data_IF_750869335869
#
_entry.id   IF_750869335869
#
_cell.length_a   1.000
_cell.length_b   1.000
_cell.length_c   1.000
_cell.angle_alpha   90.00
_cell.angle_beta   90.00
_cell.angle_gamma   90.00
#
_symmetry.space_group_name_H-M   'P 1'
#
loop_
_entity.id
_entity.type
_entity.pdbx_description
1 polymer ?
#
# COMPACT_ATOMS: atom_id res chain seq x y z
N UNK A 1 16.66 9.71 10.21
CA UNK A 1 15.64 8.27 9.16
C UNK A 1 14.64 9.58 8.72
N UNK A 2 14.52 9.16 7.45
CA UNK A 2 12.92 9.68 6.90
C UNK A 2 11.85 8.78 5.88
N UNK A 3 10.45 8.78 6.51
CA UNK A 3 9.66 7.72 5.68
C UNK A 3 9.95 8.15 4.63
N UNK A 4 10.18 6.96 3.50
CA UNK A 4 9.80 7.24 1.89
C UNK A 4 9.06 6.35 1.16
N UNK A 5 8.85 7.26 0.20
CA UNK A 5 7.17 6.43 -0.64
C UNK A 5 7.85 4.78 -1.41
N UNK A 6 8.50 4.23 -1.19
CA UNK A 6 8.84 2.86 -1.44
C UNK A 6 8.33 2.49 -0.25
N UNK A 7 8.27 2.97 1.06
CA UNK A 7 8.20 2.10 2.17
C UNK A 7 6.52 2.57 2.85
N UNK A 8 6.06 3.20 2.21
CA UNK A 8 4.48 3.29 2.39
C UNK A 8 4.04 1.68 2.25
N UNK A 9 4.60 0.55 1.43
CA UNK A 9 3.77 -0.60 1.84
C UNK A 9 3.90 -1.34 2.86
N UNK A 10 4.44 -0.61 4.04
CA UNK A 10 4.57 -1.34 4.99
C UNK A 10 3.84 -0.91 6.50
N UNK A 11 2.48 0.21 5.73
CA UNK A 11 1.11 0.63 6.30
C UNK A 11 0.39 -0.76 6.37
N UNK A 12 0.17 -1.28 5.43
CA UNK A 12 -1.14 -2.49 5.18
C UNK A 12 -0.02 -4.03 5.26
N UNK A 13 0.86 -3.97 4.83
CA UNK A 13 1.83 -4.96 4.77
C UNK A 13 2.60 -5.45 5.99
N UNK A 14 3.15 -4.91 6.62
CA UNK A 14 3.76 -5.14 8.04
C UNK A 14 3.13 -5.02 9.33
N UNK A 15 3.78 -5.95 9.87
CA UNK A 15 2.81 -5.95 11.24
C UNK A 15 3.17 -4.08 11.94
N UNK A 16 4.24 -3.63 11.80
CA UNK A 16 5.02 -2.37 12.01
C UNK A 16 4.71 -1.37 10.99
N UNK A 17 4.20 -0.55 10.87
CA UNK A 17 4.84 0.43 9.43
C UNK A 17 5.50 1.74 9.81
N UNK A 18 6.15 1.92 8.89
CA UNK A 18 7.94 2.75 8.95
C UNK A 18 7.66 4.36 9.88
N UNK A 19 6.14 4.31 9.47
CA UNK A 19 5.94 5.62 10.34
C UNK A 19 6.09 5.61 11.79
N UNK A 20 5.42 4.11 12.09
CA UNK A 20 5.24 3.74 13.60
C UNK A 20 6.31 3.91 13.61
N UNK A 21 7.42 2.91 13.77
CA UNK A 21 8.77 2.54 13.67
C UNK A 21 9.41 4.04 13.51
N UNK A 22 9.15 4.54 12.70
CA UNK A 22 9.97 6.10 12.91
C UNK A 22 9.69 6.95 14.40
N UNK A 23 8.53 6.72 14.83
CA UNK A 23 7.58 7.62 15.42
C UNK A 23 8.29 6.97 17.19
N UNK A 24 8.28 5.45 16.91
CA UNK A 24 8.75 5.13 18.27
C UNK A 24 10.30 5.06 18.44
N UNK A 25 10.92 5.00 17.70
CA UNK A 25 12.04 5.37 17.41
C UNK A 25 12.28 6.86 18.30
N UNK A 26 11.80 7.79 17.80
CA UNK A 26 12.11 9.19 17.98
C UNK A 26 11.52 9.52 19.55
N UNK A 27 10.41 9.17 19.83
CA UNK A 27 10.24 8.83 21.23
C UNK A 27 10.62 8.31 22.74
N UNK A 28 11.85 7.15 22.28
CA UNK A 28 12.22 6.42 22.93
C UNK A 28 11.65 5.21 23.61
N UNK A 29 10.46 4.55 22.91
CA UNK A 29 9.68 3.90 22.95
C UNK A 29 10.11 1.81 21.90
N UNK A 30 9.72 1.37 22.69
CA UNK A 30 10.11 -0.31 21.93
C UNK A 30 9.68 -0.30 21.02
N UNK A 31 10.66 -1.08 19.81
CA UNK A 31 10.00 -0.81 18.68
C UNK A 31 9.67 -2.15 18.06
N UNK A 32 8.32 -1.55 16.91
CA UNK A 32 7.66 -2.92 16.59
C UNK A 32 8.00 -4.07 15.82
N UNK A 33 7.29 -4.63 15.98
CA UNK A 33 7.41 -5.92 14.71
C UNK A 33 7.57 -5.60 13.17
N UNK A 34 8.85 -5.85 12.28
CA UNK A 34 8.68 -5.25 11.27
C UNK A 34 8.15 -6.43 10.04
N UNK A 35 8.22 -7.67 10.52
CA UNK A 35 7.71 -8.48 9.61
C UNK A 35 6.61 -8.52 8.98
N UNK A 36 6.68 -9.05 7.71
CA UNK A 36 5.85 -9.06 6.89
C UNK A 36 3.86 -9.94 7.41
N UNK A 37 2.82 -9.40 6.90
CA UNK A 37 1.42 -10.50 7.26
C UNK A 37 1.23 -11.32 6.07
N UNK A 38 2.02 -11.31 4.72
CA UNK A 38 1.69 -11.77 3.52
C UNK A 38 2.98 -12.37 3.19
N UNK A 39 3.15 -12.62 1.65
CA UNK A 39 4.09 -13.49 1.56
C UNK A 39 5.14 -12.74 0.53
N UNK A 40 4.27 -11.37 0.17
CA UNK A 40 4.65 -10.15 -0.65
C UNK A 40 3.80 -9.09 -0.52
N UNK A 41 4.07 -8.37 -1.43
CA UNK A 41 3.31 -6.98 -1.27
C UNK A 41 3.55 -5.90 -2.30
N UNK A 42 2.61 -5.45 -3.28
CA UNK A 42 3.27 -4.90 -4.43
C UNK A 42 2.93 -2.94 -4.05
N UNK A 43 3.03 -1.79 -4.51
CA UNK A 43 2.99 -0.69 -4.65
C UNK A 43 2.31 -0.25 -5.99
N UNK A 44 1.54 0.39 -6.48
CA UNK A 44 1.57 1.10 -8.05
C UNK A 44 1.30 2.73 -7.72
N UNK A 45 1.95 3.58 -7.45
CA UNK A 45 1.92 5.04 -7.67
C UNK A 45 1.12 5.19 -9.36
N UNK A 46 -0.18 6.08 -8.98
CA UNK A 46 -0.97 6.31 -10.32
C UNK A 46 -0.54 8.49 -10.20
N UNK A 47 -0.36 8.60 -11.35
CA UNK A 47 -0.06 9.71 -11.35
C UNK A 47 -1.07 10.52 -12.83
N UNK A 48 -2.54 10.78 -11.81
CA UNK A 48 -3.28 10.92 -12.97
C UNK A 48 -3.96 12.51 -13.91
N UNK A 49 -2.93 13.74 -12.76
CA UNK A 49 -3.23 15.04 -13.33
C UNK A 49 -2.50 15.38 -14.56
N UNK A 50 -1.27 15.10 -15.02
CA UNK A 50 -0.50 15.37 -16.07
C UNK A 50 -1.19 14.11 -17.50
N UNK A 51 -1.59 13.68 -17.52
CA UNK A 51 -2.61 13.26 -18.60
C UNK A 51 -4.16 13.93 -19.01
N UNK A 52 -4.45 14.48 -17.88
CA UNK A 52 -5.80 15.37 -17.94
C UNK A 52 -6.78 14.59 -17.85
N UNK A 53 -7.81 14.46 -18.36
CA UNK A 53 -9.09 13.68 -18.25
C UNK A 53 -9.02 12.84 -18.36
N UNK A 54 -7.75 11.93 -19.12
CA UNK A 54 -7.60 10.57 -19.87
C UNK A 54 -7.26 9.88 -18.57
N UNK A 55 -6.23 10.93 -17.77
CA UNK A 55 -5.45 9.92 -16.31
C UNK A 55 -6.32 10.20 -15.32
N UNK A 56 -7.37 10.58 -15.27
CA UNK A 56 -8.15 10.93 -14.13
C UNK A 56 -9.18 9.61 -14.25
N UNK A 57 -9.88 9.43 -15.93
CA UNK A 57 -10.62 8.38 -15.89
C UNK A 57 -9.82 7.10 -15.77
N UNK A 58 -8.38 6.53 -16.24
CA UNK A 58 -7.43 5.46 -15.83
C UNK A 58 -7.96 5.70 -14.53
N UNK A 59 -7.02 6.39 -13.51
CA UNK A 59 -7.05 5.93 -12.47
C UNK A 59 -8.38 5.59 -11.65
N UNK A 60 -9.74 6.62 -11.98
CA UNK A 60 -11.12 5.82 -11.71
C UNK A 60 -11.09 4.08 -11.81
N UNK A 61 -10.80 3.86 -13.16
CA UNK A 61 -10.59 2.69 -13.93
C UNK A 61 -9.92 1.22 -12.89
N UNK A 62 -8.61 1.96 -12.14
CA UNK A 62 -7.74 1.26 -11.63
C UNK A 62 -8.21 0.89 -10.02
N UNK A 63 -8.56 2.39 -9.33
CA UNK A 63 -9.25 2.02 -8.09
C UNK A 63 -11.03 1.67 -7.84
N UNK A 64 -11.35 1.45 -8.98
CA UNK A 64 -12.76 0.70 -9.10
C UNK A 64 -12.49 -0.85 -9.20
N UNK A 65 -11.31 -1.28 -10.29
CA UNK A 65 -10.72 -2.15 -9.53
C UNK A 65 -10.04 -3.46 -8.40
N UNK A 66 -9.15 -2.01 -8.02
CA UNK A 66 -8.53 -2.18 -6.76
C UNK A 66 -9.50 -2.69 -5.48
N UNK A 67 -10.79 -1.79 -5.57
CA UNK A 67 -12.01 -1.70 -4.81
C UNK A 67 -12.51 -3.03 -4.66
N UNK A 68 -12.41 -3.99 -5.87
CA UNK A 68 -13.35 -5.55 -5.90
C UNK A 68 -12.18 -6.23 -5.64
N UNK A 69 -10.97 -5.87 -5.55
CA UNK A 69 -9.83 -6.92 -5.39
C UNK A 69 -9.80 -7.23 -3.88
N UNK A 70 -10.23 -8.62 -3.35
CA UNK A 70 -9.54 -8.66 -1.53
C UNK A 70 -8.27 -8.37 -1.33
N UNK A 71 -7.85 -7.60 -0.16
CA UNK A 71 -6.52 -7.46 0.01
C UNK A 71 -5.79 -6.55 -0.72
N UNK A 72 -6.76 -5.53 -1.49
CA UNK A 72 -5.98 -4.56 -1.98
C UNK A 72 -6.70 -3.19 -1.03
N UNK A 73 -5.73 -1.98 -1.20
CA UNK A 73 -6.21 -1.16 -0.47
C UNK A 73 -5.88 0.65 -1.23
N UNK A 74 -6.75 1.63 -1.08
CA UNK A 74 -6.58 2.72 -1.83
C UNK A 74 -6.26 3.35 -1.06
N UNK A 75 -5.44 4.24 -1.26
CA UNK A 75 -4.79 5.44 -0.82
C UNK A 75 -4.61 6.92 -1.44
N UNK A 76 -6.01 7.02 -1.60
CA UNK A 76 -5.93 8.70 -2.15
C UNK A 76 -5.80 9.77 -1.28
N UNK A 77 -4.91 10.59 -1.84
CA UNK A 77 -3.95 11.69 -1.00
C UNK A 77 -4.70 12.90 -1.76
N UNK A 78 -5.17 14.18 -0.98
CA UNK A 78 -5.76 15.11 -1.60
C UNK A 78 -4.87 16.29 -1.66
N UNK A 79 -3.37 15.72 -2.58
CA UNK A 79 -2.55 16.53 -3.02
C UNK A 79 -3.10 16.47 -4.67
N UNK A 80 -2.98 18.07 -5.48
CA UNK A 80 -2.65 18.22 -6.46
C UNK A 80 -2.32 17.13 -7.63
N UNK A 81 -2.31 16.20 -8.00
CA UNK A 81 -2.10 15.07 -8.75
C UNK A 81 -1.10 14.13 -8.88
N UNK A 82 -1.74 13.49 -7.43
CA UNK A 82 -0.99 12.52 -6.95
C UNK A 82 -1.78 11.41 -6.23
N UNK A 83 -2.23 10.67 -6.73
CA UNK A 83 -2.67 9.05 -6.09
C UNK A 83 -2.33 7.93 -6.09
N UNK A 84 -2.19 7.40 -5.22
CA UNK A 84 -1.30 6.25 -4.51
C UNK A 84 -2.17 5.11 -4.32
N UNK A 85 -2.09 3.95 -5.25
CA UNK A 85 -2.98 2.63 -4.81
C UNK A 85 -2.17 1.59 -4.31
N UNK A 86 -2.23 0.98 -3.48
CA UNK A 86 -1.61 0.16 -2.87
C UNK A 86 -2.24 -1.22 -3.36
N UNK A 87 -1.37 -2.14 -3.95
CA UNK A 87 -1.63 -3.42 -4.30
C UNK A 87 -1.20 -4.74 -3.36
N UNK A 88 -1.42 -5.08 -2.39
CA UNK A 88 -0.95 -6.18 -1.71
C UNK A 88 -1.38 -7.30 -2.12
N UNK A 89 -0.77 -7.91 -2.53
CA UNK A 89 -1.15 -9.29 -2.86
C UNK A 89 -0.88 -10.18 -2.07
N UNK A 90 -1.63 -10.31 -1.00
CA UNK A 90 -2.28 -11.46 -0.07
C UNK A 90 -2.26 -12.96 -0.93
N UNK A 91 -0.97 -13.03 -1.15
CA UNK A 91 -1.08 -14.58 -2.12
C UNK A 91 -1.17 -15.55 -0.95
N UNK A 92 -3.12 -15.42 -0.35
CA UNK A 92 -2.52 -16.56 0.60
C UNK A 92 -2.98 -18.13 -0.66
N UNK A 93 -1.21 -18.83 0.03
CA UNK A 93 -1.27 -19.93 -0.73
C UNK A 93 -2.77 -21.05 -0.98
N UNK A 94 -2.85 -20.76 -1.84
CA UNK A 94 -3.81 -22.01 -2.16
C UNK A 94 -3.56 -23.49 -1.48
N UNK A 95 -3.92 -23.44 0.07
CA UNK A 95 -3.73 -24.90 0.85
C UNK A 95 -5.14 -26.05 0.01
N UNK A 96 -4.98 -26.59 -1.00
CA UNK A 96 -5.95 -27.59 -0.66
C UNK A 96 -4.83 -28.75 -0.85
N UNK A 97 -4.56 -28.83 0.22
CA UNK A 97 -4.43 -31.10 0.35
C UNK A 97 -5.42 -31.60 0.93
N UNK A 98 -5.54 -32.67 0.16
CA UNK A 98 -6.81 -33.75 -0.01
C UNK A 98 -7.77 -33.29 -0.81
N UNK A 99 -8.50 -33.89 -1.55
CA UNK A 99 -8.76 -35.36 -1.72
C UNK A 99 -8.54 -35.82 -3.53
#
# INVERSE_FOLDING_TARGET
MKPHNSGHHTNESCYTSEYEQHLTAVVGLPLGDPSMKAPASIIYNILGEDEGERGFILAHEVIRRALCTPGAYVHWYDKPGWVFIFYDICYSGGGETNK
#
